data_IF_472203467498
#
_entry.id   IF_472203467498
#
_cell.length_a   1.000
_cell.length_b   1.000
_cell.length_c   1.000
_cell.angle_alpha   90.00
_cell.angle_beta   90.00
_cell.angle_gamma   90.00
#
_symmetry.space_group_name_H-M   'P 1'
#
loop_
_entity.id
_entity.type
_entity.pdbx_description
1 polymer ?
#
# COMPACT_ATOMS: atom_id res chain seq x y z
N UNK A 1 -18.99 1.10 -11.74
CA UNK A 1 -17.68 0.87 -12.00
C UNK A 1 -17.06 1.82 -13.32
N UNK A 2 -15.90 2.70 -13.30
CA UNK A 2 -15.75 3.81 -14.45
C UNK A 2 -14.70 2.27 -15.32
N UNK A 3 -15.40 2.21 -16.46
CA UNK A 3 -14.26 1.51 -17.36
C UNK A 3 -13.18 2.04 -17.72
N UNK A 4 -12.08 1.46 -17.22
CA UNK A 4 -10.66 2.05 -17.53
C UNK A 4 -9.90 1.53 -18.23
N UNK A 5 -10.85 0.64 -19.44
CA UNK A 5 -9.79 -0.18 -20.27
C UNK A 5 -9.03 0.46 -21.49
N UNK A 6 -9.93 1.76 -21.73
CA UNK A 6 -9.46 2.56 -22.67
C UNK A 6 -7.98 3.52 -21.81
N UNK A 7 -7.75 3.23 -20.52
CA UNK A 7 -6.82 4.18 -20.13
C UNK A 7 -5.15 3.39 -20.22
N UNK A 8 -5.69 2.37 -20.44
CA UNK A 8 -4.38 1.27 -20.88
C UNK A 8 -3.86 0.85 -22.06
N UNK A 9 -4.69 1.55 -23.14
CA UNK A 9 -4.57 0.74 -24.78
C UNK A 9 -3.53 0.83 -25.38
N UNK A 10 -2.13 1.47 -25.11
CA UNK A 10 -0.97 1.11 -25.33
C UNK A 10 0.08 1.98 -24.87
N UNK A 11 0.12 1.52 -23.54
CA UNK A 11 1.29 2.57 -22.62
C UNK A 11 1.37 1.22 -21.57
N UNK A 12 2.43 0.57 -21.68
CA UNK A 12 3.43 -0.23 -20.88
C UNK A 12 3.44 0.46 -19.21
N UNK A 13 4.41 1.03 -19.66
CA UNK A 13 4.64 2.61 -18.56
C UNK A 13 4.07 3.79 -18.45
N UNK A 14 4.04 4.28 -17.32
CA UNK A 14 3.62 5.80 -17.31
C UNK A 14 3.09 5.88 -16.39
N UNK A 15 2.39 7.45 -16.28
CA UNK A 15 1.61 8.37 -14.98
C UNK A 15 -0.21 7.76 -15.35
N UNK A 16 -0.72 7.18 -14.16
CA UNK A 16 -2.14 7.27 -14.42
C UNK A 16 -2.83 7.88 -13.13
N UNK A 17 -3.70 8.65 -13.54
CA UNK A 17 -4.78 9.09 -12.65
C UNK A 17 -5.86 8.50 -12.19
N UNK A 18 -6.04 8.80 -10.51
CA UNK A 18 -7.18 7.56 -10.14
C UNK A 18 -8.06 8.77 -9.38
N UNK A 19 -8.87 7.85 -8.97
CA UNK A 19 -9.89 9.01 -8.12
C UNK A 19 -9.44 8.21 -6.47
N UNK A 20 -9.34 9.31 -5.43
CA UNK A 20 -9.56 8.46 -3.50
C UNK A 20 -10.01 9.80 -3.27
N UNK A 21 -9.50 9.51 -1.86
CA UNK A 21 -9.94 10.67 -0.89
C UNK A 21 -9.07 10.72 0.52
N UNK A 22 -9.61 11.52 1.14
CA UNK A 22 -8.75 11.57 2.53
C UNK A 22 -9.27 11.68 3.58
N UNK A 23 -9.91 10.20 4.20
CA UNK A 23 -10.27 9.78 5.64
C UNK A 23 -9.13 10.26 6.75
N UNK A 24 -9.55 11.12 7.65
CA UNK A 24 -8.48 11.59 8.38
C UNK A 24 -8.04 10.14 9.32
N UNK A 25 -9.10 9.25 9.67
CA UNK A 25 -8.74 8.21 10.63
C UNK A 25 -9.79 6.77 10.00
N UNK A 26 -8.97 5.35 10.94
CA UNK A 26 -10.14 4.27 10.48
C UNK A 26 -11.42 4.61 10.56
N UNK A 27 -11.98 5.07 11.76
CA UNK A 27 -13.90 5.39 11.76
C UNK A 27 -13.98 5.80 9.91
N UNK A 28 -13.34 6.64 9.74
CA UNK A 28 -14.28 7.44 8.18
C UNK A 28 -14.36 6.45 7.32
N UNK A 29 -13.35 5.68 7.16
CA UNK A 29 -13.11 4.76 6.26
C UNK A 29 -14.15 3.43 6.44
N UNK A 30 -14.26 2.94 7.91
CA UNK A 30 -15.55 2.07 8.08
C UNK A 30 -16.37 2.40 8.23
N UNK A 31 -17.21 4.02 8.23
CA UNK A 31 -18.50 4.22 8.04
C UNK A 31 -18.75 5.15 7.49
N UNK A 32 -18.00 5.91 6.91
CA UNK A 32 -18.43 6.97 5.89
C UNK A 32 -17.44 7.15 4.83
N UNK A 33 -16.71 6.14 4.27
CA UNK A 33 -15.65 6.52 3.41
C UNK A 33 -16.38 6.88 1.91
N UNK A 34 -18.25 6.92 1.92
CA UNK A 34 -18.48 7.03 0.49
C UNK A 34 -19.03 8.86 0.31
N UNK A 35 -19.10 9.39 1.27
CA UNK A 35 -18.72 10.78 2.26
C UNK A 35 -18.18 11.41 1.82
N UNK A 36 -17.09 10.63 1.71
CA UNK A 36 -15.14 11.49 1.76
C UNK A 36 -15.24 12.26 0.43
N UNK A 37 -14.70 13.37 0.55
CA UNK A 37 -14.35 13.99 -0.78
C UNK A 37 -13.43 13.34 -1.83
N UNK A 38 -14.21 13.20 -2.79
CA UNK A 38 -13.00 12.46 -4.30
C UNK A 38 -12.01 13.89 -4.43
N UNK A 39 -10.44 13.02 -4.63
CA UNK A 39 -9.49 13.94 -4.71
C UNK A 39 -9.08 12.87 -6.44
N UNK A 40 -8.10 13.56 -6.99
CA UNK A 40 -7.15 13.00 -8.00
C UNK A 40 -5.97 12.59 -7.43
N UNK A 41 -5.75 11.69 -7.58
CA UNK A 41 -4.48 10.97 -7.21
C UNK A 41 -3.81 10.70 -8.65
N UNK A 42 -2.24 10.51 -8.15
CA UNK A 42 -1.71 9.51 -9.51
C UNK A 42 -0.64 8.34 -9.16
N UNK A 43 -0.38 7.50 -9.91
CA UNK A 43 0.69 6.84 -9.71
C UNK A 43 1.81 6.71 -10.81
N UNK A 44 2.88 6.30 -10.58
CA UNK A 44 3.51 6.10 -12.10
C UNK A 44 3.94 4.42 -11.73
N UNK A 45 3.50 3.70 -13.37
CA UNK A 45 3.74 2.16 -13.25
C UNK A 45 4.93 2.31 -14.15
N UNK A 46 6.18 1.21 -13.90
CA UNK A 46 7.41 0.89 -14.35
C UNK A 46 7.07 -0.69 -14.60
N UNK A 47 7.48 -1.15 -15.55
CA UNK A 47 7.72 -2.47 -15.89
C UNK A 47 9.11 -2.70 -16.53
N UNK A 48 9.21 -4.18 -15.84
CA UNK A 48 10.81 -4.61 -16.28
C UNK A 48 11.21 -4.55 -17.23
N UNK A 49 12.18 -4.57 -17.90
CA UNK A 49 12.71 -4.66 -19.44
C UNK A 49 12.45 -5.60 -20.07
N UNK A 50 12.32 -7.12 -19.72
CA UNK A 50 11.83 -8.74 -19.96
C UNK A 50 11.10 -9.05 -19.57
N UNK A 51 9.57 -8.14 -18.81
CA UNK A 51 8.55 -8.93 -18.22
C UNK A 51 8.32 -10.17 -19.05
N UNK A 52 7.41 -11.20 -18.06
CA UNK A 52 6.39 -11.95 -19.07
C UNK A 52 5.26 -11.63 -18.39
N UNK A 53 4.51 -11.46 -19.71
CA UNK A 53 3.09 -11.00 -19.43
C UNK A 53 2.00 -12.03 -19.43
N UNK A 54 0.87 -12.03 -18.29
CA UNK A 54 1.09 -11.23 -17.26
C UNK A 54 1.64 -11.20 -16.23
N UNK A 55 2.39 -9.95 -15.85
CA UNK A 55 3.16 -10.23 -14.53
C UNK A 55 2.85 -9.57 -13.08
N UNK A 56 3.41 -9.96 -11.90
CA UNK A 56 3.13 -9.77 -10.86
C UNK A 56 3.46 -7.97 -10.85
N UNK A 57 2.53 -7.54 -9.85
CA UNK A 57 3.08 -6.21 -9.33
C UNK A 57 3.59 -5.77 -7.92
N UNK A 58 3.95 -4.33 -7.59
CA UNK A 58 3.79 -4.44 -6.26
C UNK A 58 3.32 -2.88 -6.50
N UNK A 59 2.45 -2.62 -5.09
CA UNK A 59 2.09 -1.19 -4.61
C UNK A 59 2.94 -0.92 -4.05
N UNK A 60 3.97 0.63 -4.69
CA UNK A 60 4.54 1.07 -3.43
C UNK A 60 4.64 1.95 -3.20
N UNK A 61 4.68 2.14 -1.62
CA UNK A 61 4.22 3.21 -0.78
C UNK A 61 5.32 3.92 -0.02
N UNK A 62 5.58 5.49 -0.12
CA UNK A 62 6.36 5.92 0.38
C UNK A 62 6.42 6.30 2.00
N UNK A 63 7.57 6.58 2.65
CA UNK A 63 7.21 6.84 4.41
C UNK A 63 6.38 8.71 4.01
N UNK A 64 6.48 9.36 5.32
CA UNK A 64 6.34 10.14 5.85
C UNK A 64 7.25 11.74 5.25
N UNK A 65 8.38 11.03 4.82
CA UNK A 65 9.56 12.48 3.87
C UNK A 65 9.27 11.75 2.32
N UNK A 66 8.22 10.91 1.68
CA UNK A 66 8.03 11.11 0.80
C UNK A 66 9.08 10.24 0.11
N UNK A 67 9.34 10.18 -1.16
CA UNK A 67 10.07 8.94 -1.98
C UNK A 67 11.58 9.47 -2.16
N UNK A 68 12.34 8.58 -1.58
CA UNK A 68 13.89 8.82 -1.30
C UNK A 68 14.46 7.48 -1.90
N UNK A 69 16.01 7.83 -1.92
CA UNK A 69 17.11 7.67 -2.61
C UNK A 69 17.06 5.82 -2.72
N UNK A 70 16.80 5.52 -0.95
CA UNK A 70 17.06 4.29 -0.83
C UNK A 70 15.44 3.44 -1.23
N UNK A 71 14.53 4.26 -1.69
CA UNK A 71 13.38 3.44 -1.91
C UNK A 71 13.84 2.92 -3.43
N UNK A 72 14.58 3.91 -4.10
CA UNK A 72 14.88 3.40 -5.19
C UNK A 72 15.44 2.28 -5.51
N UNK A 73 16.46 2.05 -4.89
CA UNK A 73 17.49 0.50 -5.02
C UNK A 73 16.32 -0.29 -4.33
N UNK A 74 15.54 -0.77 -3.95
CA UNK A 74 14.07 -1.40 -3.86
C UNK A 74 13.54 -1.60 -4.79
N UNK A 75 13.32 -0.66 -5.53
CA UNK A 75 12.08 -0.98 -6.67
C UNK A 75 13.09 -1.08 -7.77
N UNK A 76 14.04 -1.01 -8.04
CA UNK A 76 15.32 -1.57 -9.18
C UNK A 76 15.23 -3.05 -9.12
N UNK A 77 15.26 -3.54 -7.75
CA UNK A 77 15.81 -5.10 -7.14
C UNK A 77 14.14 -5.95 -7.45
N UNK A 78 13.08 -5.06 -7.59
CA UNK A 78 11.48 -5.51 -7.85
C UNK A 78 11.41 -5.78 -9.24
N UNK A 79 11.90 -4.82 -9.90
CA UNK A 79 12.02 -4.69 -11.24
C UNK A 79 12.57 -5.78 -12.07
N UNK A 80 14.33 -6.00 -11.13
CA UNK A 80 15.37 -7.16 -12.00
C UNK A 80 14.71 -8.35 -11.29
N UNK A 81 13.95 -8.46 -10.39
CA UNK A 81 13.12 -9.86 -10.25
C UNK A 81 11.47 -10.15 -11.09
N UNK A 82 11.63 -9.44 -11.91
CA UNK A 82 10.33 -9.25 -13.09
C UNK A 82 9.26 -8.77 -12.43
N UNK A 83 9.34 -8.25 -11.54
CA UNK A 83 8.13 -7.44 -10.85
C UNK A 83 7.41 -6.10 -11.15
N UNK A 84 6.38 -5.73 -11.95
CA UNK A 84 6.35 -4.10 -12.07
C UNK A 84 6.02 -3.52 -10.65
N UNK A 85 6.10 -2.21 -11.17
CA UNK A 85 6.24 -1.47 -9.61
C UNK A 85 5.03 -0.55 -9.77
N UNK A 86 4.02 0.01 -9.52
CA UNK A 86 3.23 1.18 -9.37
C UNK A 86 3.16 1.89 -8.04
N UNK A 87 3.89 2.56 -8.26
CA UNK A 87 4.05 3.84 -7.16
C UNK A 87 3.25 5.09 -7.22
N UNK A 88 2.77 5.08 -5.85
CA UNK A 88 1.67 6.09 -5.43
C UNK A 88 2.26 7.62 -5.07
N UNK A 89 1.78 8.59 -5.80
CA UNK A 89 2.14 9.90 -5.25
C UNK A 89 1.40 10.72 -4.43
N UNK A 90 0.85 10.13 -3.32
CA UNK A 90 -0.19 10.80 -2.43
C UNK A 90 0.17 12.25 -1.64
N UNK A 91 1.57 12.33 -1.77
CA UNK A 91 1.90 13.66 -1.23
C UNK A 91 1.92 14.49 -2.87
N UNK A 92 2.20 14.40 -3.47
CA UNK A 92 2.69 15.35 -4.68
C UNK A 92 1.16 15.93 -5.55
N UNK A 93 0.74 14.50 -5.38
CA UNK A 93 -0.66 14.73 -5.78
C UNK A 93 -1.70 15.45 -4.62
N UNK A 94 -1.19 15.64 -3.55
CA UNK A 94 -1.98 17.13 -2.97
C UNK A 94 -1.35 18.28 -2.65
N UNK A 95 -0.33 19.06 -3.92
CA UNK A 95 0.84 19.88 -3.48
C UNK A 95 1.71 19.75 -2.08
N UNK A 96 2.20 18.33 -1.74
CA UNK A 96 3.09 18.10 -0.38
C UNK A 96 4.47 17.55 -1.29
N UNK A 97 5.81 17.39 -0.59
CA UNK A 97 6.70 16.95 -0.46
C UNK A 97 6.96 16.51 0.66
N UNK A 98 6.40 16.36 1.75
CA UNK A 98 7.10 15.77 3.35
C UNK A 98 5.70 16.00 4.25
N UNK A 99 5.36 14.97 4.93
CA UNK A 99 4.48 15.24 6.05
C UNK A 99 5.22 15.50 7.31
N UNK A 100 6.76 15.28 7.49
CA UNK A 100 7.53 14.90 8.57
C UNK A 100 7.17 15.94 9.96
N UNK A 101 6.94 17.30 9.10
CA UNK A 101 6.46 18.38 10.38
C UNK A 101 4.99 18.41 10.55
N UNK A 102 3.87 17.88 9.75
CA UNK A 102 2.82 17.74 9.99
C UNK A 102 2.44 16.68 9.70
N UNK A 103 2.56 15.42 10.63
CA UNK A 103 1.55 14.16 10.04
C UNK A 103 0.50 13.92 9.92
N UNK A 104 -0.61 14.91 10.30
CA UNK A 104 -1.95 14.96 10.13
C UNK A 104 -2.43 15.33 8.73
N UNK A 105 -1.22 16.14 8.03
CA UNK A 105 -1.85 16.43 6.44
C UNK A 105 -1.86 15.04 5.68
N UNK A 106 -1.61 14.09 5.89
CA UNK A 106 -1.93 12.75 4.49
C UNK A 106 -1.74 11.61 5.82
N UNK A 107 -3.15 11.45 6.55
CA UNK A 107 -2.85 10.50 7.69
C UNK A 107 -2.84 8.72 6.91
N UNK A 108 -2.30 8.04 8.22
CA UNK A 108 -2.25 6.63 7.71
C UNK A 108 -3.75 6.23 6.79
N UNK A 109 -5.14 6.26 7.26
CA UNK A 109 -6.05 5.87 6.49
C UNK A 109 -6.20 6.43 4.91
N UNK A 110 -5.80 7.98 5.03
CA UNK A 110 -5.84 8.20 3.42
C UNK A 110 -4.66 7.37 2.68
N UNK A 111 -3.87 7.05 3.53
CA UNK A 111 -2.53 6.46 2.26
C UNK A 111 -3.33 4.90 2.00
N UNK A 112 -3.84 4.32 3.09
CA UNK A 112 -4.62 3.17 3.03
C UNK A 112 -5.83 3.11 1.78
N UNK A 113 -6.84 4.17 1.90
CA UNK A 113 -7.79 4.35 0.50
C UNK A 113 -6.76 4.48 -0.44
N UNK A 114 -5.51 5.30 -0.60
CA UNK A 114 -5.25 5.75 -2.02
C UNK A 114 -4.47 4.29 -2.46
N UNK A 115 -4.42 3.05 -1.57
CA UNK A 115 -3.60 2.41 -2.12
C UNK A 115 -4.68 1.00 -2.55
N UNK A 116 -5.77 0.93 -2.29
CA UNK A 116 -6.60 0.37 -2.29
C UNK A 116 -7.44 0.56 -3.53
N UNK A 117 -7.64 1.92 -3.92
CA UNK A 117 -7.67 2.90 -4.93
C UNK A 117 -7.24 2.43 -6.27
N UNK A 118 -5.63 2.71 -5.44
CA UNK A 118 -4.42 2.47 -6.59
C UNK A 118 -4.56 0.36 -7.37
N UNK A 119 -4.99 -0.33 -6.10
CA UNK A 119 -5.21 -1.37 -6.15
C UNK A 119 -6.19 -1.73 -7.59
N UNK A 120 -7.68 -1.14 -7.13
CA UNK A 120 -8.98 -1.48 -7.87
C UNK A 120 -8.46 -0.57 -9.62
N UNK A 121 -7.88 0.13 -9.54
CA UNK A 121 -7.05 0.67 -11.34
C UNK A 121 -6.36 -0.21 -11.83
N UNK A 122 -5.14 -0.73 -10.47
CA UNK A 122 -4.16 -1.43 -11.42
C UNK A 122 -4.40 -2.82 -11.95
N UNK A 123 -5.59 -3.94 -11.31
CA UNK A 123 -6.12 -5.30 -11.30
C UNK A 123 -6.62 -4.67 -12.71
N UNK A 124 -7.01 -3.96 -13.45
CA UNK A 124 -7.52 -3.54 -14.23
C UNK A 124 -6.72 -3.93 -16.00
N UNK A 125 -5.49 -3.80 -15.07
CA UNK A 125 -4.60 -3.70 -16.29
C UNK A 125 -4.11 -5.00 -17.36
N UNK A 126 -4.56 -4.64 -18.48
CA UNK A 126 -4.12 -6.06 -19.27
C UNK A 126 -3.12 -7.29 -19.06
N UNK A 127 -1.99 -6.56 -18.69
CA UNK A 127 -0.45 -6.95 -18.63
C UNK A 127 -0.20 -6.88 -16.81
N UNK A 128 -0.88 -6.68 -15.97
CA UNK A 128 -0.70 -7.10 -15.10
C UNK A 128 -1.29 -8.46 -14.50
N UNK A 129 -1.35 -9.34 -13.81
CA UNK A 129 -1.73 -10.77 -13.29
C UNK A 129 -2.19 -9.89 -11.82
N UNK A 130 -3.63 -9.71 -12.24
CA UNK A 130 -4.58 -9.20 -10.76
C UNK A 130 -4.48 -9.96 -9.70
N UNK A 131 -4.23 -11.28 -9.80
CA UNK A 131 -4.23 -12.44 -8.55
C UNK A 131 -3.04 -12.34 -7.80
N UNK A 132 -1.86 -11.67 -8.61
CA UNK A 132 -0.10 -11.37 -8.17
C UNK A 132 -0.12 -9.57 -7.61
N UNK A 133 -0.77 -8.97 -7.02
CA UNK A 133 -0.64 -7.69 -7.00
C UNK A 133 -0.19 -7.55 -5.18
N UNK A 134 1.20 -7.45 -4.73
CA UNK A 134 1.80 -7.40 -3.29
C UNK A 134 1.30 -5.74 -3.23
N UNK A 135 1.42 -5.49 -2.10
CA UNK A 135 2.13 -4.18 -1.41
C UNK A 135 3.39 -4.11 -0.34
N UNK A 136 3.88 -2.90 -0.85
CA UNK A 136 5.00 -2.73 0.04
C UNK A 136 5.06 -1.19 0.29
N UNK A 137 6.08 -1.01 1.47
CA UNK A 137 6.03 0.52 2.20
C UNK A 137 7.10 0.52 2.83
N UNK A 138 7.61 1.76 3.35
CA UNK A 138 8.30 1.95 3.90
C UNK A 138 8.24 2.97 5.29
N UNK A 139 7.95 2.80 6.60
CA UNK A 139 7.95 3.67 7.76
C UNK A 139 6.22 4.01 7.44
N UNK A 140 5.53 5.27 7.58
CA UNK A 140 4.33 5.52 7.08
C UNK A 140 3.06 4.11 6.13
N UNK A 141 4.51 4.29 4.89
CA UNK A 141 3.70 3.56 3.96
C UNK A 141 3.84 2.15 4.17
N UNK A 142 5.11 1.94 5.25
CA UNK A 142 5.27 0.59 6.23
C UNK A 142 3.76 0.00 6.56
N UNK A 143 3.43 0.82 7.72
CA UNK A 143 2.03 1.21 8.37
C UNK A 143 0.86 0.87 7.28
N UNK A 144 0.83 1.38 6.06
CA UNK A 144 -0.24 1.44 5.08
C UNK A 144 -0.01 -0.40 4.84
N UNK A 145 0.71 -0.56 4.28
CA UNK A 145 0.78 -2.11 4.25
C UNK A 145 0.46 -3.17 4.93
N UNK A 146 0.88 -2.99 6.33
CA UNK A 146 0.31 -3.57 6.98
C UNK A 146 -0.66 -3.71 7.71
N UNK A 147 -1.73 -2.52 7.44
CA UNK A 147 -2.75 -2.32 8.34
C UNK A 147 -3.50 -2.73 6.95
N UNK A 148 -3.36 -2.71 5.57
CA UNK A 148 -4.15 -2.54 4.65
C UNK A 148 -4.35 -4.63 4.83
N UNK A 149 -3.90 -5.43 5.62
CA UNK A 149 -4.49 -6.81 5.77
C UNK A 149 -5.15 -6.45 6.63
N UNK A 150 -5.89 -5.75 7.52
CA UNK A 150 -6.88 -5.85 8.65
C UNK A 150 -8.23 -5.94 7.48
N UNK A 151 -9.13 -6.85 7.95
CA UNK A 151 -10.39 -7.31 6.63
C UNK A 151 -11.26 -6.45 7.17
N UNK A 152 -11.76 -5.56 8.02
CA UNK A 152 -12.73 -4.55 8.58
C UNK A 152 -12.33 -3.41 7.14
N UNK A 153 -11.05 -3.10 6.88
CA UNK A 153 -10.39 -2.26 6.24
C UNK A 153 -10.95 -2.78 4.28
N UNK A 154 -10.41 -4.14 4.05
CA UNK A 154 -10.45 -5.11 3.29
C UNK A 154 -12.24 -4.69 2.84
N UNK A 155 -12.89 -5.11 3.87
CA UNK A 155 -14.31 -5.27 3.35
C UNK A 155 -15.05 -3.61 2.81
N UNK A 156 -14.33 -2.11 3.79
CA UNK A 156 -14.78 -1.22 3.49
C UNK A 156 -14.36 -0.48 2.39
N UNK A 157 -13.22 -0.74 1.51
CA UNK A 157 -12.61 -0.31 0.59
C UNK A 157 -12.51 -0.93 -0.55
N UNK A 158 -13.60 -2.00 -0.88
CA UNK A 158 -13.37 -3.22 -1.99
C UNK A 158 -14.64 -3.36 -2.00
N UNK A 159 -14.84 -3.25 -3.63
CA UNK A 159 -16.03 -3.49 -4.31
C UNK A 159 -16.04 -4.55 -4.69
N UNK A 160 -15.29 -5.77 -5.87
CA UNK A 160 -15.36 -6.60 -6.23
C UNK A 160 -14.32 -7.98 -5.42
N UNK A 161 -13.84 -7.61 -3.97
CA UNK A 161 -13.05 -8.49 -3.46
C UNK A 161 -11.60 -8.65 -3.10
N UNK A 162 -11.04 -7.45 -4.72
CA UNK A 162 -9.82 -7.24 -4.99
C UNK A 162 -9.67 -7.02 -3.38
N UNK A 163 -7.95 -7.57 -3.11
CA UNK A 163 -7.00 -7.73 -2.13
C UNK A 163 -5.46 -7.73 -2.63
N UNK A 164 -4.86 -7.66 -1.48
CA UNK A 164 -3.56 -7.76 -1.80
C UNK A 164 -2.71 -9.35 -2.08
N UNK A 165 -2.05 -9.85 -2.40
CA UNK A 165 -1.62 -10.94 -2.49
C UNK A 165 -0.58 -11.16 -1.78
N UNK A 166 0.13 -10.36 -1.26
CA UNK A 166 1.72 -10.18 0.03
C UNK A 166 1.30 -9.02 0.29
N UNK A 167 2.06 -8.83 1.25
CA UNK A 167 1.91 -7.38 2.49
C UNK A 167 3.94 -7.57 2.72
N UNK A 168 4.23 -6.52 2.10
CA UNK A 168 5.78 -6.24 3.04
C UNK A 168 6.21 -5.10 3.46
N UNK A 169 5.41 -4.77 4.76
CA UNK A 169 5.47 -3.78 5.64
C UNK A 169 7.44 -3.48 6.12
N UNK A 170 8.03 -2.44 5.82
CA UNK A 170 9.22 -1.97 6.52
C UNK A 170 9.28 -1.29 7.19
N UNK A 171 10.00 -1.56 8.36
CA UNK A 171 9.72 -0.80 9.90
C UNK A 171 8.60 0.08 9.54
N UNK A 172 7.29 -0.16 9.70
CA UNK A 172 6.06 0.22 10.32
C UNK A 172 5.54 0.30 11.50
N UNK A 173 5.08 1.78 11.78
CA UNK A 173 4.78 2.17 12.91
C UNK A 173 3.05 1.17 13.43
N UNK A 174 3.01 0.50 14.26
CA UNK A 174 2.26 -0.32 14.11
C UNK A 174 1.39 -0.09 15.70
N UNK A 175 1.09 1.36 15.86
CA UNK A 175 0.68 2.22 17.47
C UNK A 175 -0.80 1.31 17.16
N UNK A 176 -2.15 0.68 16.16
CA UNK A 176 -3.16 0.52 16.57
C UNK A 176 -2.98 -1.04 16.58
N UNK A 177 -3.99 -1.25 18.11
CA UNK A 177 -4.57 -2.40 18.33
C UNK A 177 -5.50 -2.47 18.05
N UNK A 178 -6.34 -2.81 16.49
CA UNK A 178 -7.80 -3.26 16.15
C UNK A 178 -8.66 -4.03 17.61
N UNK A 179 -9.94 -3.13 17.58
CA UNK A 179 -10.56 -4.22 18.27
C UNK A 179 -11.29 -5.47 18.05
N UNK A 180 -11.12 -5.45 16.17
CA UNK A 180 -11.35 -6.67 15.41
C UNK A 180 -10.40 -7.20 14.76
N UNK A 181 -9.56 -8.58 15.63
CA UNK A 181 -9.02 -8.98 15.43
C UNK A 181 -9.21 -9.81 14.19
N UNK A 182 -9.42 -9.49 12.92
CA UNK A 182 -9.57 -10.35 11.57
C UNK A 182 -8.72 -9.60 10.38
N UNK A 183 -7.75 -10.54 10.45
CA UNK A 183 -6.85 -10.39 8.83
C UNK A 183 -6.81 -11.36 7.90
N UNK A 184 -6.50 -10.48 6.65
CA UNK A 184 -6.15 -11.01 5.40
C UNK A 184 -5.09 -12.68 5.77
N UNK A 185 -5.47 -13.97 4.80
CA UNK A 185 -4.66 -14.75 4.70
C UNK A 185 -3.09 -14.75 3.99
N UNK A 186 -3.29 -13.33 3.30
CA UNK A 186 -2.54 -12.92 2.38
C UNK A 186 -0.90 -12.97 3.30
N UNK A 187 0.14 -13.80 2.60
CA UNK A 187 1.56 -13.42 3.56
C UNK A 187 2.22 -12.07 3.58
N UNK A 188 2.26 -12.19 4.84
CA UNK A 188 3.07 -10.91 5.41
C UNK A 188 4.61 -11.40 5.94
N UNK A 189 5.57 -10.54 5.52
CA UNK A 189 6.72 -10.38 5.60
C UNK A 189 7.49 -8.75 6.55
N UNK A 190 7.13 -8.92 7.46
CA UNK A 190 8.14 -7.50 7.92
C UNK A 190 9.82 -7.52 8.05
N UNK A 191 10.30 -6.14 7.96
CA UNK A 191 11.31 -5.83 7.94
C UNK A 191 11.80 -4.80 9.01
N UNK A 192 12.67 -5.10 10.00
CA UNK A 192 12.73 -4.25 11.04
C UNK A 192 13.88 -3.85 11.42
N UNK A 193 14.51 -2.40 11.51
CA UNK A 193 15.61 -2.43 12.06
C UNK A 193 15.97 -2.65 13.48
N UNK A 194 17.29 -3.09 13.65
CA UNK A 194 17.04 -3.52 15.14
C UNK A 194 17.38 -2.71 16.18
N UNK A 195 17.89 -1.46 15.56
CA UNK A 195 19.11 -0.69 16.51
C UNK A 195 17.48 1.06 16.10
N UNK A 196 16.32 0.41 15.23
CA UNK A 196 15.41 1.34 15.20
C UNK A 196 15.00 2.27 16.63
N UNK A 197 15.09 3.44 16.83
CA UNK A 197 14.61 4.35 17.85
C UNK A 197 13.07 4.89 17.16
N UNK A 198 12.86 5.36 16.06
CA UNK A 198 11.77 6.42 15.43
C UNK A 198 10.69 4.75 15.44
N UNK A 199 10.71 3.86 14.44
CA UNK A 199 9.81 3.19 15.03
C UNK A 199 9.85 1.79 15.44
N UNK A 200 10.66 1.58 16.74
CA UNK A 200 11.19 0.62 17.56
C UNK A 200 10.45 -0.94 16.97
N UNK A 201 10.76 -1.74 16.66
CA UNK A 201 11.21 -3.34 16.53
C UNK A 201 9.80 -4.12 17.74
N UNK A 202 10.22 -3.62 18.89
CA UNK A 202 9.12 -3.77 20.01
C UNK A 202 7.39 -3.42 19.80
N UNK A 203 7.17 -2.62 19.20
CA UNK A 203 6.16 -2.21 18.63
C UNK A 203 5.15 -3.06 17.77
N UNK A 204 6.28 -3.49 16.59
CA UNK A 204 5.59 -4.63 16.11
C UNK A 204 5.75 -6.28 16.51
N UNK A 205 6.61 -6.47 17.41
CA UNK A 205 6.72 -7.51 18.19
C UNK A 205 5.29 -7.75 19.55
N UNK A 206 4.73 -6.02 19.70
CA UNK A 206 3.99 -6.47 20.70
C UNK A 206 2.53 -6.82 19.54
N UNK A 207 2.42 -5.90 18.79
CA UNK A 207 1.00 -6.04 17.78
C UNK A 207 1.11 -7.83 17.28
N UNK A 208 2.22 -8.25 16.91
CA UNK A 208 2.10 -9.26 16.68
C UNK A 208 1.72 -10.87 17.39
N UNK A 209 1.99 -10.35 19.10
CA UNK A 209 1.72 -11.81 19.41
C UNK A 209 0.40 -11.18 19.83
N UNK A 210 -0.84 -10.35 19.46
CA UNK A 210 -2.08 -10.01 19.49
C UNK A 210 -2.51 -10.75 18.24
N UNK A 211 -1.98 -10.51 16.68
CA UNK A 211 -2.65 -11.19 15.49
C UNK A 211 -2.49 -12.92 15.39
N UNK A 212 -1.13 -13.03 15.94
CA UNK A 212 -0.20 -14.58 15.36
C UNK A 212 -1.48 -15.95 15.88
N UNK A 213 -2.66 -15.37 16.64
CA UNK A 213 -3.28 -16.42 16.80
C UNK A 213 -4.34 -16.45 15.72
N UNK A 214 -4.69 -15.56 14.92
CA UNK A 214 -5.42 -15.38 14.09
C UNK A 214 -5.34 -15.29 12.50
N UNK A 215 -3.79 -15.11 12.77
CA UNK A 215 -3.33 -14.79 11.08
C UNK A 215 -1.68 -15.83 11.20
N UNK A 216 -1.73 -16.67 10.91
CA UNK A 216 -0.48 -17.59 10.81
C UNK A 216 1.20 -17.51 9.69
N UNK A 217 0.16 -16.59 8.53
CA UNK A 217 1.37 -16.26 7.39
C UNK A 217 1.64 -15.04 7.68
N UNK A 218 2.47 -14.75 8.81
CA UNK A 218 3.00 -13.72 9.48
C UNK A 218 4.71 -14.15 9.73
N UNK A 219 5.66 -12.90 9.10
CA UNK A 219 7.02 -13.11 9.15
C UNK A 219 7.44 -11.89 10.05
N UNK A 220 8.70 -11.75 10.48
CA UNK A 220 9.35 -11.21 11.00
C UNK A 220 10.94 -11.49 10.82
N UNK A 221 11.67 -10.24 10.12
CA UNK A 221 13.05 -9.95 10.07
C UNK A 221 13.27 -8.86 10.64
N UNK A 222 14.74 -8.94 11.61
CA UNK A 222 15.24 -8.08 12.66
C UNK A 222 16.48 -7.66 11.81
#
# INVERSE_FOLDING_TARGET
MEDHSSKFSKKKSGIFFFKSSSPFEFYHILNNIDLEPKENIYGSLIFPENAKLPCPLVIAIHGSAGLRGNHHDHIVNLLEAGIAVFRIHSFEARGLISIVENQMAVTLATMITDAFRALSLISQHPDIDSNKIGIAGWSLGGSTAFYSAWQPIINSLTIDNEKFSAHLPLYPGTHIKPVINEWSDAPMHILCGKDDDYTPTSLVENILEYIKPKKSNIDLTV
#
